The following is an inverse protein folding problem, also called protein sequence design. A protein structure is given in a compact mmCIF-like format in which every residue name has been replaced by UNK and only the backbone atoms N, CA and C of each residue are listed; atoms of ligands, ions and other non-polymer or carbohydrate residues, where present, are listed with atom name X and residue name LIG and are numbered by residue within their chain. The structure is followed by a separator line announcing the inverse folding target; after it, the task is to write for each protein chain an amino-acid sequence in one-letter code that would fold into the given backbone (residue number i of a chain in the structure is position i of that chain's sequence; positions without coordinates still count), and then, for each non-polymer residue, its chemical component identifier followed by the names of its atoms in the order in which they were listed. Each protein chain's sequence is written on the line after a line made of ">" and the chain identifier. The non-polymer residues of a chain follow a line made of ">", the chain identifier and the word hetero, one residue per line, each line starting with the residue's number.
data_IF_953757830338
#
_entry.id   IF_953757830338
#
_cell.length_a   1.000
_cell.length_b   1.000
_cell.length_c   1.000
_cell.angle_alpha   90.00
_cell.angle_beta   90.00
_cell.angle_gamma   90.00
#
_symmetry.space_group_name_H-M   'P 1'
#
loop_
_entity.id
_entity.type
_entity.pdbx_description
1 polymer ?
#
# COMPACT_ATOMS: atom_id res chain seq x y z
N UNK A 1 -13.13 4.02 -6.02
CA UNK A 1 -12.85 3.50 -7.31
C UNK A 1 -11.78 2.60 -7.59
N UNK A 2 -11.83 1.16 -7.22
CA UNK A 2 -10.57 0.37 -8.02
C UNK A 2 -9.91 0.65 -9.39
N UNK A 3 -8.84 0.70 -9.15
CA UNK A 3 -8.15 0.68 -10.51
C UNK A 3 -6.50 -0.22 -11.06
N UNK A 4 -6.04 -0.44 -11.85
CA UNK A 4 -5.04 -0.75 -12.16
C UNK A 4 -3.87 -0.04 -12.90
N UNK A 5 -3.20 0.64 -12.06
CA UNK A 5 -1.72 1.37 -12.58
C UNK A 5 -0.50 0.91 -12.72
N UNK A 6 0.25 1.75 -12.93
CA UNK A 6 1.54 0.93 -13.39
C UNK A 6 2.64 2.16 -11.88
N UNK A 7 3.11 0.53 -11.36
CA UNK A 7 3.71 0.72 -9.76
C UNK A 7 4.71 2.10 -9.87
N UNK A 8 5.08 2.24 -10.90
CA UNK A 8 5.91 3.74 -10.75
C UNK A 8 5.06 5.12 -10.74
N UNK A 9 4.29 4.87 -11.23
CA UNK A 9 3.39 6.21 -10.90
C UNK A 9 2.09 6.15 -9.41
N UNK A 10 2.70 5.62 -8.66
CA UNK A 10 2.59 5.47 -7.06
C UNK A 10 4.05 5.83 -6.65
N UNK A 11 2.63 6.88 -5.13
CA UNK A 11 4.05 7.57 -5.10
C UNK A 11 4.31 6.89 -3.34
N UNK A 12 5.26 5.98 -2.91
CA UNK A 12 5.31 5.77 -1.84
C UNK A 12 5.65 7.26 -0.23
N UNK A 13 4.63 7.41 1.06
CA UNK A 13 4.57 8.13 1.70
C UNK A 13 5.67 8.04 2.98
N UNK A 14 6.26 9.11 2.50
CA UNK A 14 7.54 9.70 3.19
C UNK A 14 7.13 9.61 4.69
N UNK A 15 5.84 9.86 5.02
CA UNK A 15 5.38 9.87 6.75
C UNK A 15 4.94 8.87 7.35
N UNK A 16 5.56 7.63 6.69
CA UNK A 16 5.55 6.30 7.29
C UNK A 16 6.48 5.59 6.55
N UNK A 17 7.80 5.83 7.41
CA UNK A 17 9.01 5.33 7.14
C UNK A 17 9.39 4.18 7.54
N UNK A 18 8.58 3.40 8.45
CA UNK A 18 8.64 1.89 8.44
C UNK A 18 8.62 0.81 8.14
N UNK A 19 9.68 0.50 7.17
CA UNK A 19 9.82 -0.38 6.62
C UNK A 19 10.48 -2.07 7.58
N UNK A 20 9.47 -3.03 7.64
CA UNK A 20 9.58 -4.05 8.88
C UNK A 20 9.91 -4.52 7.62
N UNK A 21 11.57 -5.35 7.08
CA UNK A 21 12.10 -6.15 6.62
C UNK A 21 12.34 -7.28 7.47
N UNK A 22 11.47 -8.05 7.96
CA UNK A 22 11.10 -8.98 8.47
C UNK A 22 10.86 -10.40 7.76
N UNK A 23 10.19 -11.54 8.93
CA UNK A 23 10.05 -12.79 8.06
C UNK A 23 8.57 -12.05 7.31
N UNK A 24 7.80 -11.54 8.09
CA UNK A 24 6.33 -11.42 7.67
C UNK A 24 6.66 -10.56 6.71
N UNK A 25 7.42 -9.26 6.10
CA UNK A 25 7.86 -8.64 4.71
C UNK A 25 7.94 -9.89 3.75
N UNK A 26 8.68 -10.45 3.96
CA UNK A 26 9.24 -11.78 3.12
C UNK A 26 7.97 -12.85 2.68
N UNK A 27 7.10 -12.98 3.63
CA UNK A 27 5.73 -13.90 3.75
C UNK A 27 4.94 -12.92 2.69
N UNK A 28 4.82 -11.65 2.57
CA UNK A 28 3.95 -10.78 1.94
C UNK A 28 4.63 -10.59 0.63
N UNK A 29 5.54 -10.85 0.46
CA UNK A 29 6.60 -10.94 -1.21
C UNK A 29 6.44 -12.07 -1.95
N UNK A 30 5.88 -13.05 -1.03
CA UNK A 30 6.07 -14.23 -1.61
C UNK A 30 4.80 -14.37 -1.79
N UNK A 31 3.27 -13.94 -1.10
CA UNK A 31 2.13 -14.02 -1.78
C UNK A 31 1.57 -13.23 -2.29
N UNK A 32 2.44 -12.42 -2.44
CA UNK A 32 2.08 -11.50 -3.84
C UNK A 32 2.51 -12.03 -5.11
N UNK A 33 4.09 -12.75 -5.40
CA UNK A 33 4.46 -13.09 -6.33
C UNK A 33 3.50 -14.17 -6.09
N UNK A 34 2.95 -15.15 -5.69
CA UNK A 34 2.36 -16.10 -6.07
C UNK A 34 0.53 -15.56 -6.49
N UNK A 35 0.08 -14.90 -5.64
CA UNK A 35 -0.95 -14.71 -6.08
C UNK A 35 -1.42 -12.66 -5.89
N UNK A 36 -0.79 -12.14 -7.46
CA UNK A 36 -0.87 -11.24 -7.48
C UNK A 36 -2.52 -10.43 -7.67
N UNK A 37 -3.48 -11.25 -7.78
CA UNK A 37 -4.58 -10.58 -7.55
C UNK A 37 -5.39 -10.31 -6.44
N UNK A 38 -4.41 -10.43 -5.18
CA UNK A 38 -4.75 -10.16 -3.59
C UNK A 38 -4.78 -8.85 -3.74
N UNK A 39 -4.06 -7.90 -4.63
CA UNK A 39 -3.95 -6.91 -4.48
C UNK A 39 -5.48 -6.27 -5.29
N UNK A 40 -6.10 -6.75 -6.20
CA UNK A 40 -7.51 -6.49 -6.59
C UNK A 40 -8.35 -6.35 -5.18
N UNK A 41 -8.29 -7.49 -4.48
CA UNK A 41 -9.04 -7.97 -3.25
C UNK A 41 -8.69 -6.38 -2.30
N UNK A 42 -7.35 -6.33 -1.75
CA UNK A 42 -7.11 -4.96 -0.87
C UNK A 42 -6.15 -4.10 -1.58
N UNK A 43 -6.49 -3.56 -2.33
CA UNK A 43 -5.74 -2.55 -3.01
C UNK A 43 -5.15 -1.25 -1.80
N UNK A 44 -3.91 -0.85 -2.53
CA UNK A 44 -3.62 0.48 -2.23
C UNK A 44 -4.07 1.68 -2.00
N UNK A 45 -4.14 1.96 -0.85
CA UNK A 45 -5.00 3.26 -1.07
C UNK A 45 -3.86 4.56 -1.35
N UNK A 46 -4.55 5.55 -2.08
CA UNK A 46 -3.73 6.64 -2.59
C UNK A 46 -4.87 7.59 -2.91
N UNK A 47 -4.03 8.92 -2.48
CA UNK A 47 -4.70 10.33 -2.72
C UNK A 47 -4.91 10.69 -4.03
N UNK A 48 -5.38 11.92 -4.08
CA UNK A 48 -5.50 12.30 -5.59
C UNK A 48 -4.16 12.60 -6.57
N UNK A 49 -3.51 13.18 -5.50
CA UNK A 49 -1.70 13.07 -5.96
C UNK A 49 -1.01 11.29 -6.02
N UNK A 50 -1.36 10.32 -5.83
CA UNK A 50 -1.14 8.83 -6.35
C UNK A 50 -0.30 8.93 -5.54
N UNK A 51 -0.40 9.71 -3.86
CA UNK A 51 0.26 9.23 -2.61
C UNK A 51 -0.34 8.61 -1.73
N UNK A 52 0.54 7.45 -1.33
CA UNK A 52 -0.03 5.84 -0.93
C UNK A 52 -0.40 6.68 0.97
N UNK A 53 -1.61 6.44 1.13
CA UNK A 53 -2.48 6.48 2.48
C UNK A 53 -2.28 5.19 3.26
N UNK A 54 -2.93 4.06 2.50
CA UNK A 54 -3.00 2.81 3.15
C UNK A 54 -2.13 1.31 2.36
N UNK A 55 -1.21 0.89 3.09
CA UNK A 55 -1.01 -0.23 2.24
C UNK A 55 0.31 0.04 1.90
N UNK A 56 1.28 1.05 2.16
CA UNK A 56 3.13 1.03 2.16
C UNK A 56 3.35 0.26 1.81
N UNK A 57 3.37 -0.80 2.69
CA UNK A 57 3.65 -2.21 2.97
C UNK A 57 3.85 -3.32 1.42
N UNK A 58 2.36 -2.81 1.10
CA UNK A 58 2.12 -3.78 0.08
C UNK A 58 2.84 -3.35 -1.17
N UNK A 59 2.76 -2.00 -1.42
CA UNK A 59 3.81 -1.23 -2.22
C UNK A 59 5.14 -1.52 -2.01
N UNK A 60 5.46 -1.80 -1.45
CA UNK A 60 7.29 -2.27 -1.10
C UNK A 60 7.77 -3.73 -1.59
N UNK A 61 6.34 -4.72 -1.46
CA UNK A 61 6.48 -5.76 -1.24
C UNK A 61 5.91 -5.88 -2.79
N UNK A 62 5.39 -4.98 -3.30
CA UNK A 62 4.96 -5.39 -4.72
C UNK A 62 6.05 -5.14 -5.84
N UNK A 63 7.12 -3.81 -5.57
CA UNK A 63 8.17 -3.41 -5.88
C UNK A 63 9.45 -4.80 -6.14
N UNK A 64 9.50 -5.11 -4.60
CA UNK A 64 10.64 -6.81 -4.25
C UNK A 64 10.03 -7.77 -5.24
N UNK A 65 8.91 -7.95 -5.22
CA UNK A 65 8.05 -8.78 -6.09
C UNK A 65 8.22 -8.91 -7.24
N UNK A 66 8.57 -7.55 -8.00
CA UNK A 66 9.19 -7.60 -9.43
C UNK A 66 7.97 -6.78 -10.18
N UNK A 67 6.23 -6.65 -9.81
CA UNK A 67 5.22 -6.19 -10.16
C UNK A 67 5.42 -5.12 -10.85
N UNK A 68 4.69 -5.07 -12.33
CA UNK A 68 4.71 -3.72 -13.00
C UNK A 68 3.92 -2.95 -12.83
N UNK A 69 2.86 -3.55 -12.11
CA UNK A 69 1.32 -2.71 -12.20
C UNK A 69 0.78 -3.16 -10.80
N UNK A 70 0.21 -2.37 -10.27
CA UNK A 70 -0.63 -2.55 -8.78
C UNK A 70 -2.26 -1.81 -9.12
N UNK A 71 -3.02 -2.47 -8.07
CA UNK A 71 -4.34 -2.05 -7.71
C UNK A 71 -4.20 -1.21 -6.85
N UNK A 72 -5.10 -0.14 -7.16
CA UNK A 72 -5.25 1.07 -6.06
C UNK A 72 -6.48 1.01 -6.27
N UNK A 73 -6.75 2.09 -4.89
CA UNK A 73 -7.89 2.95 -4.31
C UNK A 73 -7.62 4.38 -4.61
N UNK A 74 -8.65 5.25 -5.29
CA UNK A 74 -8.33 6.37 -4.79
C UNK A 74 -9.40 7.31 -4.06
N UNK A 75 -8.84 7.63 -2.55
CA UNK A 75 -9.43 8.37 -1.92
C UNK A 75 -9.44 9.55 -1.78
N UNK A 76 -11.08 10.30 -2.79
CA UNK A 76 -11.00 11.81 -2.56
C UNK A 76 -11.87 12.32 -1.44
N UNK A 77 -11.74 13.61 -1.41
CA UNK A 77 -12.18 14.64 -1.12
C UNK A 77 -11.85 14.81 0.48
N UNK A 78 -10.87 13.80 1.13
CA UNK A 78 -10.09 13.72 2.40
C UNK A 78 -9.02 15.34 2.38
N UNK A 79 -9.64 15.76 3.61
CA UNK A 79 -8.88 17.34 4.09
C UNK A 79 -7.51 16.29 4.61
N UNK A 80 -6.30 16.89 4.77
CA UNK A 80 -5.19 17.11 5.28
C UNK A 80 -4.91 16.60 6.41
N UNK A 81 -5.92 16.45 7.69
CA UNK A 81 -5.60 15.91 8.84
C UNK A 81 -6.63 14.57 8.64
N UNK A 82 -7.65 14.69 7.53
CA UNK A 82 -8.04 13.09 7.66
C UNK A 82 -7.44 12.02 7.01
N UNK A 83 -5.86 12.86 6.19
CA UNK A 83 -5.16 11.93 5.44
C UNK A 83 -4.33 11.50 6.52
N UNK A 84 -4.44 12.01 7.44
CA UNK A 84 -3.27 11.79 8.30
C UNK A 84 -3.49 10.65 9.19
N UNK A 85 -4.76 11.04 9.75
CA UNK A 85 -5.33 10.13 10.67
C UNK A 85 -5.61 8.45 10.10
N UNK A 86 -6.09 8.52 8.75
CA UNK A 86 -5.74 7.12 7.54
C UNK A 86 -4.28 6.70 7.78
N UNK A 87 -3.40 7.31 7.55
CA UNK A 87 -2.12 6.71 7.85
C UNK A 87 -1.85 6.19 9.10
N UNK A 88 -2.06 6.67 10.01
CA UNK A 88 -2.07 6.33 11.70
C UNK A 88 -2.65 5.48 11.67
N UNK A 89 -3.80 5.30 11.78
CA UNK A 89 -4.74 3.95 11.63
C UNK A 89 -4.14 2.64 10.90
N UNK A 90 -4.00 2.86 9.78
CA UNK A 90 -3.59 1.81 8.94
C UNK A 90 -1.88 0.91 9.57
N UNK A 91 -0.91 1.88 9.89
CA UNK A 91 0.05 1.54 10.86
C UNK A 91 -0.62 0.36 12.32
N UNK A 92 -1.09 1.26 13.04
CA UNK A 92 -2.27 0.88 13.95
C UNK A 92 -2.74 -0.55 13.41
N UNK A 93 -3.18 -0.89 12.58
CA UNK A 93 -4.05 -1.69 11.97
C UNK A 93 -2.67 -3.24 11.74
N UNK A 94 -2.05 -2.64 11.04
CA UNK A 94 -0.66 -3.25 10.74
C UNK A 94 -0.09 -3.84 11.52
N UNK A 95 0.19 -3.37 12.74
CA UNK A 95 0.39 -3.97 14.16
C UNK A 95 -0.39 -4.76 14.73
N UNK A 96 -1.22 -4.73 14.79
CA UNK A 96 -2.25 -5.72 14.77
C UNK A 96 -2.33 -6.61 14.72
N UNK A 97 -2.86 -6.68 13.29
CA UNK A 97 -2.76 -8.37 12.41
C UNK A 97 -1.04 -8.60 12.30
N UNK A 98 -1.27 -9.68 13.20
CA UNK A 98 -0.53 -10.81 13.40
C UNK A 98 0.07 -11.93 12.48
#
# INVERSE_FOLDING_TARGET
>A
MKQQVKLSKVKGNPSNPRIIKNDKFKKLVKSIKEFPEMLKLRPIVVDENMMVLGGNMRLKASKDAGLKEVWIEVAQGLTEEQKKDFVEKEVSMNLLIK
#
